data_IF_891859847191
#
_entry.id   IF_891859847191
#
_cell.length_a   1.000
_cell.length_b   1.000
_cell.length_c   1.000
_cell.angle_alpha   90.00
_cell.angle_beta   90.00
_cell.angle_gamma   90.00
#
_symmetry.space_group_name_H-M   'P 1'
#
loop_
_entity.id
_entity.type
_entity.pdbx_description
1 polymer ?
#
# COMPACT_ATOMS: atom_id res chain seq x y z
N UNK A 1 9.62 2.60 -5.79
CA UNK A 1 8.27 2.09 -6.06
C UNK A 1 8.04 3.83 -6.36
N UNK A 2 7.28 3.78 -7.88
CA UNK A 2 6.73 4.93 -7.98
C UNK A 2 5.09 4.97 -8.48
N UNK A 3 4.24 5.99 -8.34
CA UNK A 3 2.90 5.69 -8.07
C UNK A 3 2.34 5.00 -9.45
N UNK A 4 3.03 4.70 -10.30
CA UNK A 4 2.68 3.57 -10.73
C UNK A 4 2.12 1.50 -10.47
N UNK A 5 3.02 1.74 -9.62
CA UNK A 5 2.79 0.43 -8.49
C UNK A 5 2.09 0.33 -7.76
N UNK A 6 1.01 0.81 -7.58
CA UNK A 6 -0.46 1.02 -7.20
C UNK A 6 -1.20 0.66 -7.96
N UNK A 7 -2.08 0.20 -6.89
CA UNK A 7 -3.64 -0.49 -7.90
C UNK A 7 -4.28 0.39 -8.61
N UNK A 8 -4.55 0.48 -9.61
CA UNK A 8 -5.49 0.98 -10.23
C UNK A 8 -6.59 1.75 -9.19
N UNK A 9 -7.09 2.95 -9.40
CA UNK A 9 -8.45 3.21 -8.77
C UNK A 9 -9.72 2.46 -9.27
N UNK A 10 -9.89 1.98 -9.69
CA UNK A 10 -10.82 1.44 -10.32
C UNK A 10 -10.67 -0.18 -9.40
N UNK A 11 -9.76 -0.20 -8.68
CA UNK A 11 -9.78 -1.72 -7.87
C UNK A 11 -10.96 -1.84 -7.19
N UNK A 12 -11.94 -2.72 -7.18
CA UNK A 12 -13.01 -3.46 -6.31
C UNK A 12 -12.54 -4.44 -4.93
N UNK A 13 -11.31 -5.24 -5.82
CA UNK A 13 -11.18 -6.27 -4.76
C UNK A 13 -9.76 -5.78 -4.58
N UNK A 14 -9.79 -5.90 -2.91
CA UNK A 14 -9.06 -5.55 -2.23
C UNK A 14 -8.12 -7.12 -1.52
N UNK A 15 -7.14 -7.68 -2.18
CA UNK A 15 -6.27 -8.41 -1.94
C UNK A 15 -4.91 -7.92 -0.86
N UNK A 16 -4.85 -9.03 -0.26
CA UNK A 16 -3.77 -8.84 1.22
C UNK A 16 -2.62 -7.72 0.52
N UNK A 17 -2.04 -7.82 -0.85
CA UNK A 17 -0.83 -8.10 -1.58
C UNK A 17 -0.83 -6.19 -1.80
N UNK A 18 -2.51 -5.91 -2.43
CA UNK A 18 -2.89 -4.46 -3.02
C UNK A 18 -3.21 -3.47 -1.27
N UNK A 19 -3.37 -4.26 -0.32
CA UNK A 19 -3.54 -3.52 0.93
C UNK A 19 -2.39 -2.99 1.01
N UNK A 20 -1.51 -3.65 1.33
CA UNK A 20 0.04 -4.00 2.06
C UNK A 20 0.79 -2.76 0.91
N UNK A 21 0.27 -2.76 -0.61
CA UNK A 21 1.01 -1.65 -1.32
C UNK A 21 0.65 -0.21 -1.22
N UNK A 22 -0.89 -0.25 -0.86
CA UNK A 22 -1.59 1.06 -0.12
C UNK A 22 -1.23 1.80 0.98
N UNK A 23 -1.07 0.74 1.78
CA UNK A 23 -0.53 1.37 3.02
C UNK A 23 1.32 1.36 3.04
N UNK A 24 2.45 1.25 2.70
CA UNK A 24 3.65 1.10 2.37
C UNK A 24 3.68 2.37 1.50
N UNK A 25 2.70 2.54 0.89
CA UNK A 25 3.08 3.89 0.19
C UNK A 25 2.90 5.35 1.26
N UNK A 26 1.64 4.97 2.19
CA UNK A 26 1.16 5.56 2.94
C UNK A 26 2.35 5.84 4.11
N UNK A 27 2.78 4.79 4.22
CA UNK A 27 3.94 5.25 5.36
C UNK A 27 5.59 5.32 5.08
N UNK A 28 5.59 5.25 3.13
CA UNK A 28 6.88 5.51 2.68
C UNK A 28 6.15 6.94 2.38
N UNK A 29 5.18 8.08 2.79
CA UNK A 29 5.13 9.32 1.92
C UNK A 29 4.68 9.28 0.38
N UNK A 30 4.57 9.04 -0.36
CA UNK A 30 4.49 8.54 -1.63
C UNK A 30 2.98 9.28 -2.00
N UNK A 31 2.03 8.87 -0.93
CA UNK A 31 0.95 9.10 -0.88
C UNK A 31 0.36 9.36 0.16
N UNK A 32 -0.50 10.81 0.27
CA UNK A 32 -0.94 10.90 1.84
C UNK A 32 -2.39 9.63 2.03
N UNK A 33 -2.65 9.91 2.99
CA UNK A 33 -3.78 9.18 3.85
C UNK A 33 -5.19 9.90 3.48
N UNK A 34 -4.80 11.05 3.55
CA UNK A 34 -6.32 11.60 2.73
C UNK A 34 -6.72 11.33 0.74
N UNK A 35 -5.47 11.76 0.42
CA UNK A 35 -5.48 11.26 -0.98
C UNK A 35 -5.49 9.95 -1.44
N UNK A 36 -5.01 8.71 -0.36
CA UNK A 36 -5.51 7.15 -0.46
C UNK A 36 -6.90 6.94 -0.51
N UNK A 37 -7.57 7.46 0.85
CA UNK A 37 -9.11 7.30 0.67
C UNK A 37 -9.46 8.33 -0.27
N UNK A 38 -9.66 9.33 -0.95
CA UNK A 38 -9.98 10.30 -2.00
C UNK A 38 -9.83 8.88 -3.67
N UNK A 39 -8.55 8.57 -3.31
CA UNK A 39 -8.38 8.18 -4.66
C UNK A 39 -9.20 6.76 -4.70
N UNK A 40 -9.25 5.81 -3.79
CA UNK A 40 -9.51 4.11 -3.65
C UNK A 40 -11.28 4.58 -3.07
N UNK A 41 -11.67 5.78 -2.51
CA UNK A 41 -12.75 5.50 -2.04
C UNK A 41 -12.93 4.96 -0.38
N UNK A 42 -11.65 5.31 0.17
CA UNK A 42 -11.46 4.29 1.54
C UNK A 42 -11.80 4.60 2.78
N UNK A 43 -12.72 4.31 4.05
CA UNK A 43 -12.69 4.68 5.08
C UNK A 43 -11.30 5.14 5.89
N UNK A 44 -11.10 5.78 6.81
CA UNK A 44 -10.10 5.77 7.58
C UNK A 44 -9.67 4.47 8.65
N UNK A 45 -10.73 3.95 8.92
CA UNK A 45 -10.95 2.71 9.64
C UNK A 45 -10.32 1.63 8.53
N UNK A 46 -10.98 1.74 7.67
CA UNK A 46 -10.57 0.46 6.62
C UNK A 46 -8.34 0.80 6.42
N UNK A 47 -8.08 1.81 6.12
CA UNK A 47 -7.26 2.16 5.66
C UNK A 47 -6.26 1.62 7.43
N UNK A 48 -6.92 2.09 8.39
CA UNK A 48 -6.22 1.62 9.97
C UNK A 48 -6.17 0.17 10.34
N UNK A 49 -7.08 -0.74 10.10
CA UNK A 49 -7.30 -1.50 9.81
C UNK A 49 -6.09 -2.59 8.88
N UNK A 50 -6.30 -1.99 8.11
CA UNK A 50 -4.64 -2.53 6.86
C UNK A 50 -3.06 -1.94 7.62
N UNK A 51 -3.63 -1.29 7.88
CA UNK A 51 -2.14 -0.25 8.79
C UNK A 51 -1.93 -1.42 10.25
N UNK A 52 -2.85 -1.83 10.41
CA UNK A 52 -2.59 -2.57 11.73
C UNK A 52 -2.11 -4.41 11.26
N UNK A 53 -3.09 -4.65 10.49
CA UNK A 53 -2.97 -5.95 9.10
C UNK A 53 -1.47 -5.82 8.96
N UNK A 54 -1.08 -4.55 8.19
CA UNK A 54 0.58 -5.07 7.92
C UNK A 54 1.31 -5.06 8.89
N UNK A 55 1.61 -4.71 10.01
CA UNK A 55 2.20 -4.19 11.35
C UNK A 55 2.18 -5.83 11.92
N UNK A 56 1.16 -6.22 12.44
CA UNK A 56 0.55 -7.65 12.61
C UNK A 56 1.14 -8.47 11.96
N UNK A 57 1.17 -8.49 10.62
CA UNK A 57 2.14 -9.94 9.75
C UNK A 57 3.67 -9.52 9.61
N UNK A 58 4.06 -8.41 10.27
CA UNK A 58 5.29 -7.60 10.59
C UNK A 58 6.35 -8.86 9.38
N UNK A 59 7.49 -8.15 8.94
CA UNK A 59 8.43 -7.62 8.26
C UNK A 59 8.98 -9.28 7.76
N UNK A 60 8.26 -10.27 6.80
CA UNK A 60 7.85 -11.66 6.88
C UNK A 60 7.45 -10.82 5.28
N UNK A 61 6.32 -10.40 4.94
CA UNK A 61 6.02 -9.40 3.85
C UNK A 61 7.50 -8.68 3.22
N UNK A 62 8.28 -8.16 4.09
CA UNK A 62 8.89 -6.96 3.60
C UNK A 62 9.90 -7.95 2.65
N UNK A 63 10.85 -8.82 2.42
CA UNK A 63 11.19 -9.86 1.72
C UNK A 63 10.71 -9.62 0.03
N UNK A 64 9.83 -9.89 -0.20
CA UNK A 64 9.45 -10.32 -1.77
C UNK A 64 9.58 -9.03 -2.39
N UNK A 65 9.10 -8.18 -2.07
CA UNK A 65 9.16 -7.04 -3.27
C UNK A 65 9.94 -5.46 -2.60
N UNK A 66 10.90 -4.95 -2.14
CA UNK A 66 11.49 -4.00 -1.67
C UNK A 66 13.01 -4.14 -2.17
N UNK A 67 13.37 -5.62 -2.34
CA UNK A 67 15.13 -5.13 -3.34
C UNK A 67 15.36 -5.47 -4.45
N UNK A 68 14.01 -5.60 -5.09
CA UNK A 68 14.22 -6.43 -6.89
C UNK A 68 13.93 -4.53 -7.73
N UNK A 69 13.82 -3.30 -7.40
CA UNK A 69 12.69 -2.24 -8.04
C UNK A 69 13.66 -0.90 -7.42
N UNK A 70 14.67 -1.25 -7.02
CA UNK A 70 15.85 0.08 -6.67
C UNK A 70 16.94 -0.43 -7.20
N UNK A 71 16.89 -0.90 -8.40
CA UNK A 71 17.97 -0.87 -9.49
C UNK A 71 17.31 -0.25 -10.78
N UNK A 72 17.60 0.72 -11.54
CA UNK A 72 18.46 0.64 -12.60
C UNK A 72 18.14 2.46 -13.29
N UNK A 73 19.24 2.50 -13.38
CA UNK A 73 20.16 2.06 -14.21
C UNK A 73 21.16 1.58 -13.28
#
# INVERSE_FOLDING_TARGET
>A
MTRADLPPRETRRWVASRKACVVRAVAYGLVSRDEAKDTYGLSDEELSEWEVAVRDHGEVALKATVLQKYRQP
#
